data_IF_220743160693
#
_entry.id   IF_220743160693
#
_cell.length_a   1.000
_cell.length_b   1.000
_cell.length_c   1.000
_cell.angle_alpha   90.00
_cell.angle_beta   90.00
_cell.angle_gamma   90.00
#
_symmetry.space_group_name_H-M   'P 1'
#
loop_
_entity.id
_entity.type
_entity.pdbx_description
1 polymer ?
#
# COMPACT_ATOMS: atom_id res chain seq x y z
N UNK A 1 -21.45 13.80 22.11
CA UNK A 1 -22.74 13.17 23.12
C UNK A 1 -22.42 11.45 22.69
N UNK A 2 -21.61 11.13 24.37
CA UNK A 2 -21.91 9.72 24.15
C UNK A 2 -22.74 8.69 24.14
N UNK A 3 -23.23 8.00 23.03
CA UNK A 3 -24.47 7.17 22.44
C UNK A 3 -24.86 6.02 23.17
N UNK A 4 -25.79 5.64 24.50
CA UNK A 4 -26.04 5.62 25.33
C UNK A 4 -26.37 3.77 24.80
N UNK A 5 -26.23 3.61 23.80
CA UNK A 5 -27.02 2.35 23.17
C UNK A 5 -25.79 1.03 22.95
N UNK A 6 -24.64 1.19 22.73
CA UNK A 6 -23.75 0.19 22.31
C UNK A 6 -22.67 -0.83 23.68
N UNK A 7 -21.93 -1.34 23.52
CA UNK A 7 -21.02 -1.65 24.28
C UNK A 7 -20.09 -0.51 24.48
N UNK A 8 -19.94 -0.37 25.93
CA UNK A 8 -19.00 0.53 26.90
C UNK A 8 -17.35 0.67 25.82
N UNK A 9 -17.21 1.37 25.16
CA UNK A 9 -15.72 0.97 24.21
C UNK A 9 -15.46 2.61 25.06
N UNK A 10 -14.53 2.95 26.39
CA UNK A 10 -13.56 3.88 26.36
C UNK A 10 -12.56 3.42 25.75
N UNK A 11 -11.87 4.58 24.61
CA UNK A 11 -10.87 4.83 24.55
C UNK A 11 -9.78 4.66 25.12
N UNK A 12 -8.69 3.91 24.57
CA UNK A 12 -7.24 3.53 25.79
C UNK A 12 -6.10 3.61 24.92
N UNK A 13 -4.80 4.09 25.81
CA UNK A 13 -3.94 3.95 25.54
C UNK A 13 -3.06 3.34 25.62
N UNK A 14 -1.54 3.47 25.15
CA UNK A 14 -0.48 2.88 25.29
C UNK A 14 0.28 3.35 24.99
N UNK A 15 2.03 3.81 25.70
CA UNK A 15 2.94 5.19 25.59
C UNK A 15 3.76 4.08 25.04
N UNK A 16 4.70 4.59 25.17
CA UNK A 16 6.28 4.51 24.73
C UNK A 16 7.36 5.51 24.63
N UNK A 17 8.79 5.42 25.12
CA UNK A 17 9.28 6.57 24.77
C UNK A 17 9.95 6.86 23.88
N UNK A 18 9.74 6.05 22.62
CA UNK A 18 10.17 5.67 21.49
C UNK A 18 9.49 5.77 20.20
N UNK A 19 9.56 5.92 18.98
CA UNK A 19 8.62 5.91 18.44
C UNK A 19 9.17 5.52 16.45
N UNK A 20 9.10 4.93 15.89
CA UNK A 20 9.32 4.99 14.67
C UNK A 20 8.70 6.11 13.36
N UNK A 21 10.01 6.76 12.60
CA UNK A 21 9.73 7.75 12.01
C UNK A 21 10.13 7.49 10.11
N UNK A 22 8.77 7.36 9.67
CA UNK A 22 9.02 6.26 7.97
C UNK A 22 8.67 7.85 7.38
N UNK A 23 10.06 7.75 6.36
CA UNK A 23 10.31 8.47 5.22
C UNK A 23 10.36 8.23 3.96
N UNK A 24 9.56 8.49 3.06
CA UNK A 24 9.42 8.39 1.66
C UNK A 24 11.13 9.28 1.09
N UNK A 25 11.67 8.68 0.23
CA UNK A 25 13.04 9.15 0.00
C UNK A 25 12.51 9.65 -1.64
N UNK A 26 12.27 10.87 -1.98
CA UNK A 26 11.77 11.82 -2.93
C UNK A 26 13.29 11.41 -4.26
N UNK A 27 14.27 11.60 -3.87
CA UNK A 27 14.94 11.43 -5.22
C UNK A 27 15.05 10.02 -6.14
N UNK A 28 14.73 9.01 -4.78
CA UNK A 28 14.96 8.14 -5.49
C UNK A 28 13.16 7.76 -6.75
N UNK A 29 12.18 8.40 -5.87
CA UNK A 29 10.87 8.82 -6.80
C UNK A 29 11.27 9.18 -7.98
N UNK A 30 11.92 10.41 -7.95
CA UNK A 30 12.41 11.21 -9.16
C UNK A 30 13.29 10.98 -10.22
N UNK A 31 14.17 9.95 -9.53
CA UNK A 31 15.37 9.38 -10.65
C UNK A 31 14.57 8.02 -11.29
N UNK A 32 13.52 7.45 -10.57
CA UNK A 32 13.38 6.14 -10.96
C UNK A 32 11.92 6.06 -11.85
N UNK A 33 11.85 7.41 -11.99
CA UNK A 33 9.80 7.32 -12.97
C UNK A 33 10.28 7.28 -14.41
N UNK A 34 9.37 6.57 -14.62
CA UNK A 34 8.94 6.13 -16.27
C UNK A 34 7.62 5.78 -16.55
N UNK A 35 7.43 5.95 -17.75
CA UNK A 35 6.29 5.94 -18.71
C UNK A 35 6.21 4.49 -19.20
N UNK A 36 5.65 3.25 -18.81
CA UNK A 36 5.92 1.80 -19.24
C UNK A 36 3.84 1.36 -20.27
N UNK A 37 4.22 1.19 -21.63
CA UNK A 37 2.39 0.59 -21.82
C UNK A 37 2.54 -1.10 -21.89
N UNK A 38 2.09 -1.77 -20.92
CA UNK A 38 1.98 -2.96 -20.57
C UNK A 38 0.65 -3.59 -21.54
N UNK A 39 0.98 -4.63 -21.83
CA UNK A 39 -0.43 -5.30 -22.54
C UNK A 39 -1.10 -6.06 -21.44
N UNK A 40 -2.63 -6.10 -21.51
CA UNK A 40 -3.10 -6.39 -20.53
C UNK A 40 -2.92 -7.93 -19.99
N UNK A 41 -2.71 -9.22 -20.69
CA UNK A 41 -2.29 -10.05 -20.42
C UNK A 41 -1.03 -10.81 -19.34
N UNK A 42 0.04 -9.59 -19.67
CA UNK A 42 1.12 -9.40 -18.35
C UNK A 42 0.83 -8.74 -17.02
N UNK A 43 -0.57 -8.20 -16.84
CA UNK A 43 -0.92 -7.34 -15.95
C UNK A 43 -1.83 -8.69 -15.04
N UNK A 44 -2.10 -9.96 -15.05
CA UNK A 44 -3.27 -10.67 -14.82
C UNK A 44 -3.48 -10.59 -13.40
N UNK A 45 -1.84 -10.83 -12.79
CA UNK A 45 -2.28 -10.64 -11.16
C UNK A 45 -2.36 -9.24 -10.29
N UNK A 46 -2.22 -8.52 -11.64
CA UNK A 46 -2.17 -6.67 -11.04
C UNK A 46 -3.60 -6.76 -11.13
N UNK A 47 -4.21 -6.93 -11.79
CA UNK A 47 -5.74 -6.84 -12.52
C UNK A 47 -6.58 -7.72 -10.99
N UNK A 48 -6.09 -8.83 -10.67
CA UNK A 48 -6.64 -9.31 -9.58
C UNK A 48 -6.94 -9.09 -8.03
N UNK A 49 -5.59 -8.35 -8.11
CA UNK A 49 -5.02 -7.85 -6.87
C UNK A 49 -5.45 -6.31 -6.49
N UNK A 50 -6.25 -5.89 -7.71
CA UNK A 50 -6.79 -4.32 -7.74
C UNK A 50 -5.57 -3.40 -7.74
N UNK A 51 -4.54 -3.48 -8.72
CA UNK A 51 -3.44 -2.38 -8.74
C UNK A 51 -3.79 -1.39 -9.55
N UNK A 52 -5.14 -1.87 -10.81
CA UNK A 52 -5.34 -1.16 -11.81
C UNK A 52 -6.69 -0.61 -11.74
N UNK A 53 -6.56 0.75 -11.99
CA UNK A 53 -7.61 1.64 -12.53
C UNK A 53 -9.09 0.88 -12.42
N UNK A 54 -10.02 1.02 -12.46
CA UNK A 54 -11.23 0.50 -12.09
C UNK A 54 -11.99 0.43 -13.64
N UNK A 55 -11.64 1.52 -14.88
CA UNK A 55 -11.71 1.05 -16.16
C UNK A 55 -11.30 0.43 -16.65
N UNK A 56 -9.91 -0.72 -16.01
CA UNK A 56 -9.14 -1.99 -16.45
C UNK A 56 -10.52 -3.03 -16.72
N UNK A 57 -11.50 -3.54 -15.94
CA UNK A 57 -12.71 -4.21 -16.39
C UNK A 57 -13.37 -4.25 -17.56
N UNK A 58 -13.32 -2.74 -17.73
CA UNK A 58 -14.08 -1.75 -18.83
C UNK A 58 -13.43 -2.81 -20.52
N UNK A 59 -12.33 -2.69 -19.97
CA UNK A 59 -11.25 -2.96 -22.07
C UNK A 59 -10.81 -4.85 -21.92
N UNK A 60 -10.89 -4.79 -23.47
CA UNK A 60 -10.64 -6.21 -23.59
C UNK A 60 -8.93 -6.57 -22.84
N UNK A 61 -8.99 -7.94 -23.18
CA UNK A 61 -7.31 -7.91 -22.80
C UNK A 61 -6.33 -8.54 -24.01
N UNK A 62 -6.73 -7.76 -24.88
CA UNK A 62 -5.64 -7.50 -25.83
C UNK A 62 -5.04 -6.29 -25.73
N UNK A 63 -5.31 -5.13 -25.02
CA UNK A 63 -5.14 -3.29 -25.05
C UNK A 63 -3.79 -3.46 -24.19
N UNK A 64 -3.78 -2.32 -24.19
CA UNK A 64 -2.24 -1.98 -22.97
C UNK A 64 -2.82 -1.00 -22.01
N UNK A 65 -2.31 -0.91 -21.26
CA UNK A 65 -2.08 0.40 -19.96
C UNK A 65 -1.43 0.99 -19.80
N UNK A 66 -1.14 1.87 -19.23
CA UNK A 66 0.07 3.21 -19.53
C UNK A 66 0.14 3.32 -18.23
N UNK A 67 1.56 3.00 -17.85
CA UNK A 67 1.89 2.57 -16.49
C UNK A 67 3.18 3.84 -15.65
N UNK A 68 2.89 4.90 -15.15
CA UNK A 68 3.68 5.61 -14.42
C UNK A 68 4.20 5.05 -13.27
N UNK A 69 5.54 4.36 -13.52
CA UNK A 69 6.68 3.19 -12.75
C UNK A 69 7.53 4.56 -11.96
N UNK A 70 7.55 4.21 -10.53
CA UNK A 70 8.45 4.61 -9.71
C UNK A 70 8.84 3.87 -8.51
N UNK A 71 9.93 3.63 -8.08
CA UNK A 71 10.46 3.28 -6.76
C UNK A 71 9.92 3.39 -5.79
N UNK A 72 9.73 3.24 -4.65
CA UNK A 72 9.20 3.55 -3.37
C UNK A 72 10.04 3.28 -2.27
N UNK A 73 11.31 3.73 -1.71
CA UNK A 73 12.00 4.02 -1.01
C UNK A 73 11.56 4.26 0.33
N UNK A 74 11.00 3.60 1.31
CA UNK A 74 11.04 4.28 1.98
C UNK A 74 11.84 4.01 3.64
N UNK A 75 12.33 5.16 4.25
CA UNK A 75 13.37 5.10 5.54
C UNK A 75 12.36 5.05 6.92
N UNK A 76 13.00 4.01 8.11
CA UNK A 76 12.29 4.31 9.54
C UNK A 76 14.25 5.75 9.86
N UNK A 77 13.65 6.55 9.95
CA UNK A 77 14.91 7.34 10.69
C UNK A 77 14.10 7.55 12.40
N UNK A 78 12.90 6.89 12.84
CA UNK A 78 13.02 7.16 14.19
C UNK A 78 13.65 5.88 15.19
N UNK A 79 13.43 6.17 16.47
CA UNK A 79 14.11 5.47 17.80
C UNK A 79 13.69 4.14 17.99
N UNK A 80 12.68 3.33 17.14
CA UNK A 80 12.65 2.29 17.12
C UNK A 80 12.01 1.76 15.87
N UNK A 81 12.20 0.52 15.81
CA UNK A 81 11.84 -0.46 14.51
C UNK A 81 10.18 -0.36 14.68
N UNK A 82 9.79 0.01 13.18
CA UNK A 82 8.32 0.07 12.58
C UNK A 82 7.99 -1.37 12.59
N UNK A 83 6.66 -1.51 12.82
CA UNK A 83 5.99 -3.01 13.25
C UNK A 83 4.63 -2.81 12.71
N UNK A 84 4.35 -4.12 11.78
CA UNK A 84 2.93 -3.58 11.43
C UNK A 84 1.92 -4.11 13.01
N UNK A 85 0.92 -3.15 12.93
CA UNK A 85 -0.16 -3.39 13.70
C UNK A 85 -1.15 -5.03 14.08
N UNK A 86 -1.01 -5.29 12.77
CA UNK A 86 -1.68 -6.83 12.29
C UNK A 86 -0.66 -8.62 12.57
N UNK A 87 -1.25 -8.98 13.39
CA UNK A 87 -0.67 -10.20 13.72
C UNK A 87 -0.40 -11.21 12.54
N UNK A 88 0.69 -12.08 12.30
CA UNK A 88 0.91 -12.46 11.30
C UNK A 88 -0.40 -13.58 10.72
N UNK A 89 -1.25 -14.07 11.06
CA UNK A 89 -2.19 -14.86 11.15
C UNK A 89 -3.74 -13.55 10.40
N UNK A 90 -3.42 -12.83 10.42
CA UNK A 90 -4.34 -11.31 9.84
C UNK A 90 -3.53 -11.07 8.67
N UNK A 91 -2.15 -11.27 7.73
CA UNK A 91 -1.80 -11.19 6.83
C UNK A 91 -2.15 -11.30 5.73
N UNK A 92 -2.61 -10.76 4.64
CA UNK A 92 -2.91 -11.16 3.33
C UNK A 92 -1.68 -11.76 2.57
N UNK A 93 -1.88 -12.39 1.99
CA UNK A 93 -0.40 -13.01 1.05
C UNK A 93 -1.18 -11.84 -0.44
N UNK A 94 0.27 -11.67 -0.95
CA UNK A 94 -0.10 -10.77 -2.25
C UNK A 94 0.59 -11.95 -3.79
N UNK A 95 -0.66 -12.41 -4.42
CA UNK A 95 -0.25 -13.27 -5.36
C UNK A 95 1.13 -12.78 -6.68
N UNK A 96 1.13 -11.76 -6.58
CA UNK A 96 2.14 -11.04 -7.17
C UNK A 96 4.00 -10.55 -6.77
N UNK A 97 4.12 -10.58 -5.56
CA UNK A 97 5.57 -10.29 -4.77
C UNK A 97 5.46 -11.22 -4.04
#
# INVERSE_FOLDING_TARGET
SCSRGGRQYPAGVSCSETAPDLVLNPQVVEQTTYMEDRPMFMLQCAFEENCLSSTSSQVPANTFRRLLRFSSQIHNNGHSDFRPKAARHQWVWHECH
#
